data_IF_619299864475
#
_entry.id   IF_619299864475
#
_cell.length_a   1.000
_cell.length_b   1.000
_cell.length_c   1.000
_cell.angle_alpha   90.00
_cell.angle_beta   90.00
_cell.angle_gamma   90.00
#
_symmetry.space_group_name_H-M   'P 1'
#
loop_
_entity.id
_entity.type
_entity.pdbx_description
1 polymer ?
#
# COMPACT_ATOMS: atom_id res chain seq x y z
N UNK A 1 7.74 6.50 4.44
CA UNK A 1 7.18 7.26 5.95
C UNK A 1 7.64 8.51 6.32
N UNK A 2 7.12 9.47 6.87
CA UNK A 2 7.98 10.44 7.57
C UNK A 2 7.23 10.39 9.04
N UNK A 3 8.46 11.10 9.90
CA UNK A 3 7.67 11.68 11.66
C UNK A 3 7.75 13.19 11.13
N UNK A 4 7.19 13.92 12.01
CA UNK A 4 6.96 14.90 12.13
C UNK A 4 6.53 15.73 13.31
N UNK A 5 7.15 17.33 12.92
CA UNK A 5 7.15 18.07 14.49
C UNK A 5 6.23 18.95 14.47
N UNK A 6 5.08 18.65 13.61
CA UNK A 6 3.62 19.16 13.41
C UNK A 6 2.86 18.07 13.10
N UNK A 7 1.42 18.17 13.20
CA UNK A 7 0.42 16.95 12.17
C UNK A 7 0.39 17.80 10.69
N UNK A 8 0.20 16.80 10.23
CA UNK A 8 0.02 17.10 8.51
C UNK A 8 -1.42 18.07 8.01
N UNK A 9 -1.58 18.38 7.24
CA UNK A 9 -2.97 19.02 6.77
C UNK A 9 -3.50 18.37 6.04
N UNK A 10 -4.22 16.97 6.69
CA UNK A 10 -5.05 15.87 6.30
C UNK A 10 -6.42 15.60 6.84
N UNK A 11 -7.32 16.26 6.03
CA UNK A 11 -8.89 15.87 6.19
C UNK A 11 -9.60 14.69 7.09
N UNK A 12 -10.11 14.74 8.08
CA UNK A 12 -10.60 13.21 8.62
C UNK A 12 -11.39 12.38 7.54
N UNK A 13 -11.04 11.39 7.67
CA UNK A 13 -10.44 10.38 8.45
C UNK A 13 -9.15 10.39 8.68
N UNK A 14 -8.19 10.68 8.42
CA UNK A 14 -6.99 10.52 8.18
C UNK A 14 -6.31 10.10 6.72
N UNK A 15 -6.94 9.86 5.80
CA UNK A 15 -6.66 9.38 4.49
C UNK A 15 -7.12 10.07 3.37
N UNK A 16 -6.02 9.55 2.51
CA UNK A 16 -6.32 10.82 1.16
C UNK A 16 -5.89 9.83 0.07
N UNK A 17 -6.66 9.67 -1.15
CA UNK A 17 -6.69 8.75 -2.17
C UNK A 17 -6.20 10.43 -3.20
N UNK A 18 -4.85 9.98 -4.24
CA UNK A 18 -4.71 11.23 -5.02
C UNK A 18 -4.85 10.56 -6.41
N UNK A 19 -5.44 10.91 -7.67
CA UNK A 19 -5.63 10.05 -8.58
C UNK A 19 -4.41 10.43 -9.45
N UNK A 20 -3.80 11.64 -9.30
CA UNK A 20 -2.64 12.20 -10.25
C UNK A 20 -1.15 12.60 -9.63
N UNK A 21 -0.51 12.53 -10.38
CA UNK A 21 0.76 12.35 -10.03
C UNK A 21 1.62 11.08 -9.69
N UNK A 22 2.68 11.86 -8.40
CA UNK A 22 3.75 10.69 -7.55
C UNK A 22 3.13 10.11 -6.56
N UNK A 23 2.07 10.39 -6.01
CA UNK A 23 1.77 9.94 -4.60
C UNK A 23 0.18 9.45 -5.04
N UNK A 24 -0.30 7.74 -5.01
CA UNK A 24 -1.56 7.47 -4.71
C UNK A 24 -2.07 7.45 -3.53
N UNK A 25 -1.46 7.09 -2.24
CA UNK A 25 -2.17 7.14 -0.67
C UNK A 25 -1.48 8.43 0.24
N UNK A 26 -2.05 8.99 0.80
CA UNK A 26 -1.19 9.46 1.83
C UNK A 26 -2.27 9.69 3.39
N UNK A 27 -1.79 8.85 4.21
CA UNK A 27 -2.05 9.23 5.55
C UNK A 27 -1.47 9.23 6.82
N UNK A 28 -2.43 10.14 6.99
CA UNK A 28 -1.96 10.65 8.90
C UNK A 28 -1.86 9.23 9.80
N UNK A 29 -1.09 9.11 10.39
CA UNK A 29 -0.56 7.80 11.28
C UNK A 29 -1.31 8.42 12.84
N UNK A 30 -1.69 9.72 13.05
CA UNK A 30 -1.92 10.00 14.19
C UNK A 30 -3.69 10.20 14.21
N UNK A 31 -3.93 10.61 13.40
CA UNK A 31 -5.22 10.33 12.92
C UNK A 31 -5.73 8.68 12.71
N UNK A 32 -5.56 8.28 12.48
CA UNK A 32 -5.36 6.42 12.78
C UNK A 32 -5.51 5.65 13.62
N UNK A 33 -5.18 6.54 14.99
CA UNK A 33 -4.38 5.69 16.29
C UNK A 33 -3.23 4.89 16.18
N UNK A 34 -2.65 4.99 14.93
CA UNK A 34 -1.20 4.07 15.26
C UNK A 34 0.36 5.02 15.53
N UNK A 35 0.03 6.66 15.71
CA UNK A 35 1.51 7.09 16.73
C UNK A 35 0.94 8.16 17.26
N UNK A 36 1.48 8.15 18.24
CA UNK A 36 1.57 9.22 19.26
C UNK A 36 1.80 10.35 18.75
N UNK A 37 3.17 10.25 17.97
CA UNK A 37 3.79 11.49 17.35
C UNK A 37 3.08 11.56 16.10
N UNK A 38 3.12 12.86 15.45
CA UNK A 38 2.24 13.05 14.02
C UNK A 38 3.53 12.75 13.35
N UNK A 39 3.13 11.39 11.84
CA UNK A 39 3.75 11.18 11.34
C UNK A 39 2.85 10.52 10.03
N UNK A 40 3.30 10.05 9.06
CA UNK A 40 2.19 10.01 8.03
C UNK A 40 3.39 9.23 6.72
N UNK A 41 2.52 8.15 6.35
CA UNK A 41 2.55 7.17 5.03
C UNK A 41 2.46 8.02 4.23
N UNK A 42 3.49 7.98 2.79
CA UNK A 42 3.17 7.82 1.33
C UNK A 42 3.15 6.94 0.60
N UNK A 43 1.95 6.12 0.10
CA UNK A 43 2.16 5.56 -1.09
C UNK A 43 2.76 6.05 -2.70
N UNK A 44 3.76 5.79 -3.01
CA UNK A 44 3.59 6.11 -4.21
C UNK A 44 2.94 5.42 -5.68
N UNK A 45 2.82 6.26 -6.62
CA UNK A 45 1.88 5.75 -8.01
C UNK A 45 2.24 4.72 -8.44
N UNK A 46 1.36 4.03 -9.17
CA UNK A 46 2.20 2.79 -10.09
C UNK A 46 3.11 3.22 -11.52
N UNK A 47 2.75 4.44 -11.91
CA UNK A 47 3.19 5.25 -12.20
C UNK A 47 5.14 5.60 -12.25
N UNK A 48 4.90 6.69 -11.30
CA UNK A 48 6.12 7.03 -10.48
C UNK A 48 7.10 5.97 -9.77
N UNK A 49 6.24 4.56 -9.64
CA UNK A 49 7.04 3.75 -8.82
C UNK A 49 7.81 2.96 -10.40
N UNK A 50 7.04 2.89 -11.31
CA UNK A 50 7.93 2.32 -12.35
C UNK A 50 8.91 2.87 -12.60
N UNK A 51 8.79 4.39 -13.27
CA UNK A 51 9.63 5.20 -13.67
C UNK A 51 10.85 5.23 -13.05
N UNK A 52 10.74 5.20 -11.44
CA UNK A 52 11.84 5.32 -10.64
C UNK A 52 12.45 4.28 -9.67
N UNK A 53 11.72 3.10 -10.11
CA UNK A 53 11.94 1.56 -9.89
C UNK A 53 13.52 1.48 -9.09
N UNK A 54 14.93 1.87 -10.19
CA UNK A 54 16.18 1.57 -9.67
C UNK A 54 17.05 3.06 -9.54
N UNK A 55 16.22 3.89 -9.21
CA UNK A 55 16.55 5.18 -8.95
C UNK A 55 17.04 5.42 -7.41
N UNK A 56 18.03 5.98 -7.26
CA UNK A 56 18.51 6.54 -5.73
C UNK A 56 17.53 6.99 -5.17
N UNK A 57 16.86 6.33 -3.48
CA UNK A 57 16.28 6.37 -2.70
C UNK A 57 16.01 7.86 -2.12
N UNK A 58 17.03 8.62 -1.87
CA UNK A 58 17.24 9.54 -1.80
C UNK A 58 16.19 10.90 -2.80
N UNK A 59 16.91 10.43 -3.95
CA UNK A 59 15.94 11.41 -5.33
C UNK A 59 14.45 10.47 -4.80
N UNK A 60 14.52 9.57 -4.99
CA UNK A 60 12.84 9.23 -4.53
C UNK A 60 12.27 10.05 -3.25
N UNK A 61 13.18 9.91 -2.42
CA UNK A 61 12.30 10.21 -1.02
C UNK A 61 11.68 11.96 -1.36
N UNK A 62 13.15 12.59 -1.83
CA UNK A 62 12.75 14.06 -2.26
C UNK A 62 11.64 14.21 -3.52
N UNK A 63 11.48 13.85 -4.30
CA UNK A 63 10.54 13.49 -5.02
C UNK A 63 8.91 13.96 -4.34
N UNK A 64 9.03 12.30 -3.55
CA UNK A 64 7.66 12.25 -3.41
C UNK A 64 7.25 13.28 -1.64
N UNK A 65 8.36 13.90 -1.19
CA UNK A 65 7.88 14.75 -0.30
C UNK A 65 7.38 16.26 -0.99
N UNK A 66 7.99 16.75 -2.26
CA UNK A 66 8.09 17.71 -2.65
C UNK A 66 6.63 17.50 -3.64
N UNK A 67 6.28 16.51 -3.71
CA UNK A 67 4.70 16.21 -4.09
C UNK A 67 3.59 16.14 -3.01
N UNK A 68 3.90 16.37 -2.29
CA UNK A 68 2.77 16.32 -1.15
C UNK A 68 2.82 17.41 0.12
N UNK A 69 3.60 18.52 -0.64
CA UNK A 69 3.84 19.50 0.04
C UNK A 69 2.61 20.86 1.06
N UNK A 70 2.00 20.62 0.25
CA UNK A 70 0.37 21.17 0.52
C UNK A 70 -0.46 20.47 1.72
N UNK A 71 0.24 19.23 1.94
CA UNK A 71 -0.25 18.39 2.71
C UNK A 71 0.90 18.41 4.03
N UNK A 72 2.32 17.95 3.50
CA UNK A 72 3.09 18.15 4.97
C UNK A 72 4.58 19.42 4.38
N UNK A 73 4.00 20.14 4.95
CA UNK A 73 5.20 21.16 4.43
C UNK A 73 6.81 20.69 5.61
N UNK A 74 7.71 21.38 4.51
CA UNK A 74 8.86 20.69 4.29
C UNK A 74 9.47 21.08 5.62
N UNK A 75 9.24 22.17 6.34
CA UNK A 75 9.98 22.43 7.87
C UNK A 75 9.11 21.48 8.97
N UNK A 76 7.90 20.73 8.49
CA UNK A 76 7.32 20.27 10.05
C UNK A 76 8.34 18.51 9.58
N UNK A 77 9.20 18.07 8.84
CA UNK A 77 9.83 16.82 8.46
C UNK A 77 10.88 16.74 9.54
N UNK A 78 10.84 15.10 10.56
CA UNK A 78 11.93 14.78 11.45
C UNK A 78 12.62 14.10 10.82
N UNK A 79 12.12 13.07 10.24
CA UNK A 79 13.01 11.90 9.85
C UNK A 79 11.86 11.08 8.50
N UNK A 80 13.09 10.93 7.76
CA UNK A 80 12.07 10.24 6.69
C UNK A 80 12.75 8.95 6.20
N UNK A 81 12.18 7.69 6.14
CA UNK A 81 12.05 6.59 6.04
C UNK A 81 11.62 5.98 4.88
N UNK A 82 12.13 5.28 3.58
CA UNK A 82 11.85 5.27 2.27
C UNK A 82 11.99 3.41 2.35
N UNK A 83 11.05 2.53 1.98
CA UNK A 83 11.13 1.29 1.57
C UNK A 83 10.54 1.63 0.47
N UNK A 84 11.29 -0.07 -0.86
CA UNK A 84 11.18 -0.54 -1.73
C UNK A 84 10.18 -1.45 -1.85
N UNK A 85 8.98 -1.39 -2.18
CA UNK A 85 8.63 -3.31 -2.57
C UNK A 85 8.09 -3.22 -3.62
N UNK A 86 8.86 -3.94 -4.07
CA UNK A 86 9.27 -4.65 -5.59
C UNK A 86 8.14 -5.35 -5.93
N UNK A 87 6.86 -5.89 -5.20
CA UNK A 87 6.22 -6.86 -5.31
C UNK A 87 5.01 -6.17 -4.40
N UNK A 88 4.43 -4.82 -4.41
CA UNK A 88 3.34 -4.52 -2.92
C UNK A 88 2.18 -5.33 -3.47
N UNK A 89 1.82 -4.88 -4.87
CA UNK A 89 0.69 -5.06 -5.28
C UNK A 89 0.51 -6.15 -6.82
N UNK A 90 -0.46 -6.94 -7.10
CA UNK A 90 -0.58 -7.74 -8.37
C UNK A 90 -1.20 -6.65 -9.96
N UNK A 91 -0.46 -6.50 -10.37
CA UNK A 91 -0.96 -5.75 -11.71
C UNK A 91 -2.21 -6.39 -12.19
N UNK A 92 -2.36 -7.72 -12.45
CA UNK A 92 -3.33 -8.20 -12.47
C UNK A 92 -3.70 -9.15 -11.59
N UNK A 93 -5.52 -8.76 -11.51
CA UNK A 93 -5.66 -9.76 -10.23
C UNK A 93 -6.09 -11.28 -10.49
N UNK A 94 -6.52 -12.10 -10.41
CA UNK A 94 -7.02 -13.48 -10.47
C UNK A 94 -9.02 -13.26 -10.39
N UNK A 95 -9.60 -13.22 -11.28
CA UNK A 95 -11.19 -12.78 -11.15
C UNK A 95 -12.05 -13.73 -10.04
N UNK A 96 -11.43 -14.93 -9.83
CA UNK A 96 -12.00 -16.00 -8.95
C UNK A 96 -11.34 -16.01 -7.35
N UNK A 97 -11.74 -15.88 -6.31
CA UNK A 97 -11.38 -15.40 -5.22
C UNK A 97 -10.43 -16.63 -4.97
N UNK A 98 -9.90 -17.67 -5.58
CA UNK A 98 -9.21 -18.66 -5.62
C UNK A 98 -8.91 -19.69 -6.84
N UNK A 99 -7.73 -20.22 -7.06
CA UNK A 99 -7.47 -21.58 -8.05
C UNK A 99 -7.02 -22.94 -7.79
N UNK A 100 -7.45 -23.38 -7.94
CA UNK A 100 -7.29 -25.26 -8.08
C UNK A 100 -6.11 -25.37 -8.76
N UNK A 101 -5.18 -25.83 -8.45
CA UNK A 101 -4.13 -26.45 -9.20
C UNK A 101 -4.69 -27.77 -9.87
N UNK A 102 -3.88 -27.86 -11.27
CA UNK A 102 -3.91 -29.16 -11.58
C UNK A 102 -3.14 -30.14 -11.53
N UNK A 103 -2.92 -30.77 -9.90
CA UNK A 103 -1.77 -31.23 -9.77
C UNK A 103 -2.31 -32.89 -9.28
N UNK A 104 -1.00 -34.17 -9.01
CA UNK A 104 -1.89 -35.41 -8.71
C UNK A 104 -1.97 -35.56 -6.81
N UNK A 105 -2.05 -34.32 -6.49
CA UNK A 105 -3.02 -34.22 -5.47
C UNK A 105 -3.51 -32.69 -4.98
N UNK A 106 -4.75 -32.65 -4.22
CA UNK A 106 -5.55 -31.24 -4.09
C UNK A 106 -4.68 -30.34 -3.85
N UNK A 107 -4.50 -29.05 -4.46
CA UNK A 107 -3.64 -27.74 -3.59
C UNK A 107 -4.71 -26.54 -4.41
N UNK A 108 -4.82 -25.48 -3.49
CA UNK A 108 -5.41 -24.53 -3.70
C UNK A 108 -4.19 -22.97 -3.91
N UNK A 109 -4.58 -22.30 -4.71
CA UNK A 109 -3.79 -20.73 -4.20
C UNK A 109 -4.42 -19.88 -4.50
N UNK A 110 -4.54 -18.68 -2.94
CA UNK A 110 -4.73 -17.83 -3.08
C UNK A 110 -4.38 -16.13 -2.67
N UNK A 111 -5.38 -15.46 -2.35
CA UNK A 111 -4.59 -14.19 -2.00
C UNK A 111 -5.19 -13.13 -2.15
N UNK A 112 -3.95 -12.03 -1.54
CA UNK A 112 -4.43 -10.74 -2.57
C UNK A 112 -4.26 -10.53 -4.22
N UNK A 113 -3.76 -11.14 -4.78
CA UNK A 113 -3.98 -11.43 -6.09
C UNK A 113 -5.08 -11.86 -6.83
N UNK A 114 -6.16 -12.13 -5.82
CA UNK A 114 -7.40 -12.88 -6.51
C UNK A 114 -8.76 -12.41 -6.16
N UNK A 115 -9.89 -12.09 -6.41
CA UNK A 115 -10.80 -11.30 -6.77
C UNK A 115 -10.62 -9.90 -6.18
N UNK A 116 -12.01 -9.72 -5.43
CA UNK A 116 -11.51 -7.57 -5.23
C UNK A 116 -10.01 -7.32 -4.95
N UNK A 117 -9.08 -8.13 -4.14
CA UNK A 117 -7.77 -8.18 -3.84
C UNK A 117 -7.86 -7.43 -2.56
N UNK A 118 -6.65 -7.08 -1.90
CA UNK A 118 -6.09 -6.11 -0.97
C UNK A 118 -6.57 -7.13 -0.01
N UNK A 119 -6.00 -6.58 1.40
CA UNK A 119 -6.50 -7.75 2.60
C UNK A 119 -7.87 -8.22 2.77
N UNK A 120 -9.56 -7.43 2.47
CA UNK A 120 -10.98 -8.25 2.45
C UNK A 120 -10.22 -8.98 0.91
N UNK A 121 -9.93 -8.95 0.18
CA UNK A 121 -9.46 -10.10 -1.00
C UNK A 121 -8.50 -11.39 -0.75
N UNK A 122 -7.82 -10.66 0.06
CA UNK A 122 -6.75 -12.55 0.57
C UNK A 122 -7.71 -12.90 1.91
N UNK A 123 -8.52 -12.45 2.84
CA UNK A 123 -9.33 -12.88 3.81
C UNK A 123 -10.44 -13.90 3.01
N UNK A 124 -11.26 -13.40 2.00
CA UNK A 124 -12.30 -13.64 1.28
C UNK A 124 -12.06 -15.00 0.65
N UNK A 125 -10.68 -14.84 -0.22
CA UNK A 125 -9.71 -15.92 -0.73
C UNK A 125 -9.86 -17.18 0.35
N UNK A 126 -8.96 -17.01 1.09
CA UNK A 126 -8.76 -17.79 2.53
C UNK A 126 -10.03 -18.31 2.91
N UNK A 127 -11.08 -18.07 3.41
CA UNK A 127 -12.38 -18.20 3.92
C UNK A 127 -13.02 -19.09 2.42
N UNK A 128 -12.91 -18.73 1.32
CA UNK A 128 -13.29 -19.57 1.04
C UNK A 128 -12.51 -20.69 0.13
N UNK A 129 -11.30 -21.01 0.70
CA UNK A 129 -10.55 -22.04 0.12
C UNK A 129 -11.04 -23.23 1.55
N UNK A 130 -11.09 -22.32 2.68
CA UNK A 130 -11.34 -23.16 4.05
C UNK A 130 -12.49 -23.48 4.30
N UNK A 131 -13.65 -23.29 2.97
CA UNK A 131 -15.08 -24.19 2.98
C UNK A 131 -14.87 -25.28 2.27
N UNK A 132 -14.07 -25.18 1.55
CA UNK A 132 -13.81 -26.41 0.81
C UNK A 132 -13.75 -27.69 1.54
N UNK A 133 -14.70 -28.75 1.44
CA UNK A 133 -14.76 -30.26 1.41
C UNK A 133 -13.83 -30.79 1.13
N UNK A 134 -12.62 -31.31 1.98
CA UNK A 134 -11.43 -32.17 1.72
C UNK A 134 -12.17 -33.69 1.16
N UNK A 135 -12.03 -34.29 0.48
CA UNK A 135 -12.51 -35.04 0.52
C UNK A 135 -10.91 -36.25 0.65
N UNK A 136 -11.04 -36.63 1.81
CA UNK A 136 -9.33 -37.76 2.16
C UNK A 136 -9.44 -38.85 1.68
#
# INVERSE_FOLDING_TARGET
MATLTAPPNLPAPGGLSLENGPIAWLADNGQKGLSQKPAVTLHASAAFSREHLEADPQTVQQLLLDAVRDYVPAETVETVQTHRWRYSLAARRHPEPFLKLDLPFSAWIGGDAFGIGNVEGAFLSGKGMGSLKFVV
#
